data_IF_800682453946
#
_entry.id   IF_800682453946
#
_cell.length_a   1.000
_cell.length_b   1.000
_cell.length_c   1.000
_cell.angle_alpha   90.00
_cell.angle_beta   90.00
_cell.angle_gamma   90.00
#
_symmetry.space_group_name_H-M   'P 1'
#
loop_
_entity.id
_entity.type
_entity.pdbx_description
1 polymer ?
#
# COMPACT_ATOMS: atom_id res chain seq x y z
N UNK A 1 13.73 -0.58 9.97
CA UNK A 1 12.46 -0.44 9.00
C UNK A 1 12.47 0.52 8.24
N UNK A 2 11.62 -0.04 7.06
CA UNK A 2 11.58 0.29 5.71
C UNK A 2 10.43 1.37 5.69
N UNK A 3 10.33 2.28 4.55
CA UNK A 3 9.28 3.05 4.36
C UNK A 3 8.67 3.53 2.81
N UNK A 4 7.49 3.30 2.27
CA UNK A 4 7.46 3.66 1.02
C UNK A 4 6.06 4.39 1.07
N UNK A 5 5.88 5.59 -0.51
CA UNK A 5 4.23 6.15 -0.65
C UNK A 5 3.82 5.65 -1.45
N UNK A 6 2.76 5.42 -0.99
CA UNK A 6 1.81 4.89 -1.96
C UNK A 6 1.66 5.90 -3.63
N UNK A 7 1.63 5.08 -4.47
CA UNK A 7 2.09 5.46 -5.69
C UNK A 7 3.51 5.55 -6.45
N UNK A 8 4.53 5.09 -5.65
CA UNK A 8 5.89 5.04 -6.17
C UNK A 8 6.03 3.15 -6.70
N UNK A 9 6.94 3.18 -6.93
CA UNK A 9 6.88 1.74 -7.33
C UNK A 9 7.04 0.99 -6.12
N UNK A 10 6.04 -0.25 -6.16
CA UNK A 10 6.59 -1.35 -4.79
C UNK A 10 7.19 -1.91 -5.05
N UNK A 11 7.79 -1.78 -3.69
CA UNK A 11 8.95 -2.86 -3.20
C UNK A 11 8.80 -4.11 -2.68
N UNK A 12 9.98 -5.02 -2.76
CA UNK A 12 9.48 -6.57 -2.42
C UNK A 12 8.77 -6.46 -1.21
N UNK A 13 8.96 -6.04 -0.15
CA UNK A 13 8.70 -6.22 0.96
C UNK A 13 6.89 -6.11 0.78
N UNK A 14 6.29 -5.34 0.13
CA UNK A 14 4.91 -5.08 0.11
C UNK A 14 4.85 -5.65 -1.03
N UNK A 15 5.07 -6.39 -1.79
CA UNK A 15 4.39 -7.30 -2.86
C UNK A 15 4.50 -8.71 -2.19
N UNK A 16 5.59 -8.64 -0.88
CA UNK A 16 5.42 -10.16 -0.02
C UNK A 16 4.35 -10.29 0.58
N UNK A 17 3.86 -8.84 1.39
CA UNK A 17 2.77 -8.86 2.51
C UNK A 17 1.58 -8.96 1.56
N UNK A 18 1.44 -8.71 -0.10
CA UNK A 18 0.48 -9.04 -0.86
C UNK A 18 0.45 -10.55 -0.64
N UNK A 19 1.06 -10.96 -1.15
CA UNK A 19 1.53 -12.66 -1.39
C UNK A 19 0.95 -13.19 0.13
N UNK A 20 1.31 -13.25 1.05
CA UNK A 20 0.70 -13.43 2.39
C UNK A 20 -0.34 -12.92 2.55
N UNK A 21 -1.53 -11.79 2.11
CA UNK A 21 -2.72 -11.57 2.57
C UNK A 21 -2.62 -10.69 3.17
N UNK A 22 -1.25 -10.24 3.94
CA UNK A 22 -1.29 -9.07 4.66
C UNK A 22 -1.79 -8.05 4.12
N UNK A 23 -1.55 -7.97 2.74
CA UNK A 23 -1.81 -6.38 2.29
C UNK A 23 -2.89 -6.83 0.53
N UNK A 24 -3.86 -6.45 1.01
CA UNK A 24 -4.70 -6.17 -0.42
C UNK A 24 -5.03 -5.05 -1.11
N UNK A 25 -4.51 -5.23 -2.62
CA UNK A 25 -4.76 -3.80 -3.10
C UNK A 25 -5.94 -3.58 -4.15
N UNK A 26 -6.11 -2.65 -4.30
CA UNK A 26 -7.19 -2.15 -5.31
C UNK A 26 -6.99 -1.16 -5.97
N UNK A 27 -6.98 -1.03 -7.55
CA UNK A 27 -6.99 -0.08 -8.34
C UNK A 27 -7.97 -0.21 -9.30
N UNK A 28 -8.83 1.25 -8.99
CA UNK A 28 -10.10 1.88 -9.56
C UNK A 28 -10.20 2.22 -11.11
N UNK A 29 -10.74 1.98 -11.94
CA UNK A 29 -10.53 2.57 -13.22
C UNK A 29 -9.45 2.52 -14.17
N UNK A 30 -8.71 1.02 -14.08
CA UNK A 30 -7.39 0.98 -15.12
C UNK A 30 -8.04 0.37 -16.03
N UNK A 31 -7.58 1.33 -17.35
CA UNK A 31 -8.63 1.02 -18.63
C UNK A 31 -7.25 0.53 -19.83
N UNK A 32 -6.31 0.35 -19.26
CA UNK A 32 -5.44 -0.33 -20.18
C UNK A 32 -3.91 -0.43 -19.47
N UNK A 33 -2.94 -0.40 -20.43
CA UNK A 33 -1.31 -1.34 -19.99
C UNK A 33 -1.13 0.30 -20.46
N UNK A 34 -1.71 1.96 -20.78
CA UNK A 34 -1.12 2.75 -20.88
C UNK A 34 -1.44 3.41 -19.74
N UNK A 35 -2.12 3.54 -19.19
CA UNK A 35 -3.03 4.39 -18.07
C UNK A 35 -2.43 3.50 -17.15
N UNK A 36 -1.58 4.75 -16.11
CA UNK A 36 -0.90 4.79 -14.65
C UNK A 36 -0.78 5.47 -13.91
N UNK A 37 -2.20 6.09 -13.88
CA UNK A 37 -3.19 6.62 -13.01
C UNK A 37 -2.99 6.20 -11.67
N UNK A 38 -2.36 6.20 -10.68
CA UNK A 38 -2.21 5.62 -9.21
C UNK A 38 -2.85 5.98 -8.96
N UNK A 39 -3.97 7.31 -8.73
CA UNK A 39 -4.60 8.07 -7.68
C UNK A 39 -5.58 7.76 -7.13
N UNK A 40 -6.15 6.52 -8.10
CA UNK A 40 -7.56 5.61 -7.17
C UNK A 40 -7.11 4.34 -6.98
N UNK A 41 -5.66 4.57 -6.28
CA UNK A 41 -5.40 3.28 -6.38
C UNK A 41 -5.32 3.01 -4.56
N UNK A 42 -5.91 2.32 -3.78
CA UNK A 42 -5.71 1.83 -2.82
C UNK A 42 -5.47 0.55 -1.92
N UNK A 43 -4.60 0.39 -0.84
CA UNK A 43 -4.84 -1.00 0.03
C UNK A 43 -5.30 -0.91 1.44
N UNK A 44 -5.47 -1.99 1.52
CA UNK A 44 -5.92 -2.39 3.18
C UNK A 44 -4.78 -2.96 3.53
N UNK A 45 -4.25 -3.02 4.76
CA UNK A 45 -3.20 -3.36 5.57
C UNK A 45 -3.24 -3.27 6.41
N UNK A 46 -2.78 -4.34 7.14
CA UNK A 46 -2.61 -5.29 8.56
C UNK A 46 -1.60 -4.48 9.12
N UNK A 47 -2.23 -4.07 10.47
CA UNK A 47 -1.13 -3.36 11.37
C UNK A 47 -0.98 -3.90 12.22
N UNK A 48 -1.10 -5.38 12.83
CA UNK A 48 -0.87 -6.38 14.22
C UNK A 48 -2.32 -6.30 14.65
N UNK A 49 -3.14 -5.59 14.54
CA UNK A 49 -4.54 -5.01 15.12
C UNK A 49 -5.71 -5.04 14.19
N UNK A 50 -5.49 -4.59 13.55
CA UNK A 50 -6.74 -4.19 12.72
C UNK A 50 -6.25 -3.32 11.01
N UNK A 51 -7.14 -3.53 10.52
CA UNK A 51 -7.33 -3.09 8.55
C UNK A 51 -6.94 -2.04 8.73
N UNK A 52 -6.16 -1.19 8.08
CA UNK A 52 -6.11 0.36 7.65
C UNK A 52 -6.04 0.08 6.04
N UNK A 53 -6.71 1.39 5.82
CA UNK A 53 -6.67 1.48 4.39
C UNK A 53 -5.80 2.83 3.73
N UNK A 54 -4.86 2.52 3.23
CA UNK A 54 -3.98 3.40 2.82
C UNK A 54 -4.47 4.16 1.18
N UNK A 55 -4.20 4.67 0.57
CA UNK A 55 -4.27 5.48 -0.73
C UNK A 55 -3.39 6.47 -1.16
N UNK A 56 -3.38 6.89 -2.04
CA UNK A 56 -2.66 7.87 -3.32
C UNK A 56 -1.87 8.58 -2.29
N UNK A 57 -0.45 8.73 -1.97
CA UNK A 57 -0.03 9.87 -1.27
C UNK A 57 0.34 9.54 0.08
N UNK A 58 -0.44 8.35 0.99
CA UNK A 58 0.24 8.23 2.28
C UNK A 58 1.33 7.09 2.40
N UNK A 59 1.80 7.21 3.52
CA UNK A 59 3.31 6.13 3.50
C UNK A 59 2.79 5.13 4.42
N UNK A 60 3.52 4.19 3.89
CA UNK A 60 3.67 2.54 4.22
C UNK A 60 4.80 2.13 5.04
N UNK A 61 4.73 1.94 6.46
CA UNK A 61 5.96 1.31 6.98
C UNK A 61 6.22 0.36 7.27
N UNK A 62 7.09 -0.67 6.70
CA UNK A 62 7.14 -2.16 6.94
C UNK A 62 7.78 -2.44 8.87
N UNK A 63 7.07 -2.94 9.67
CA UNK A 63 7.48 -3.04 10.50
C UNK A 63 8.87 -4.30 10.95
N UNK A 64 8.53 -5.35 10.14
CA UNK A 64 9.67 -6.26 10.12
C UNK A 64 8.71 -7.68 11.14
N UNK A 65 7.70 -7.10 11.37
CA UNK A 65 7.58 -8.56 11.75
C UNK A 65 5.94 -8.95 11.87
N UNK A 66 5.67 -8.71 10.11
CA UNK A 66 4.12 -9.31 9.24
C UNK A 66 3.80 -8.27 9.45
N UNK A 67 3.99 -6.98 9.98
CA UNK A 67 3.23 -6.24 10.21
C UNK A 67 3.33 -4.76 9.74
N UNK A 68 2.17 -3.69 9.42
CA UNK A 68 2.39 -2.28 8.80
C UNK A 68 2.20 -1.42 9.33
N UNK A 69 2.44 -0.26 9.29
CA UNK A 69 1.63 0.95 9.57
C UNK A 69 1.33 2.04 8.31
N UNK A 70 0.12 2.77 8.32
CA UNK A 70 -0.13 3.41 7.35
C UNK A 70 -0.25 5.24 8.05
N UNK A 71 0.40 5.93 7.47
CA UNK A 71 0.17 7.19 8.12
C UNK A 71 -0.02 8.44 6.85
N UNK A 72 -1.12 8.82 7.11
CA UNK A 72 -2.07 9.25 6.16
C UNK A 72 -1.26 10.45 5.93
N UNK A 73 -1.42 11.07 4.30
CA UNK A 73 -0.47 12.44 3.87
C UNK A 73 -1.18 13.64 4.41
N UNK A 74 -0.42 14.60 4.69
CA UNK A 74 -1.03 15.90 5.10
C UNK A 74 -1.27 16.57 3.71
N UNK A 75 -2.46 17.53 3.72
CA UNK A 75 -2.70 18.37 2.52
C UNK A 75 -2.31 19.68 2.58
#
# INVERSE_FOLDING_TARGET
>A
METMKIGDPLPDWFMDGVSKGLIITHKCNYNGPFDHDMSEFYAFIWNGKSIQVAEFGDLVTNNGNETYEVKKHEE
#
